data_IF_021250213474
#
_entry.id   IF_021250213474
#
_cell.length_a   1.000
_cell.length_b   1.000
_cell.length_c   1.000
_cell.angle_alpha   90.00
_cell.angle_beta   90.00
_cell.angle_gamma   90.00
#
_symmetry.space_group_name_H-M   'P 1'
#
loop_
_entity.id
_entity.type
_entity.pdbx_description
1 polymer ?
#
# COMPACT_ATOMS: atom_id res chain seq x y z
N UNK A 1 21.56 18.40 18.22
CA UNK A 1 22.26 17.31 17.39
C UNK A 1 20.98 16.82 16.94
N UNK A 2 20.68 16.95 15.60
CA UNK A 2 19.78 16.61 14.71
C UNK A 2 20.62 15.03 14.38
N UNK A 3 20.25 13.83 14.91
CA UNK A 3 19.82 12.42 14.49
C UNK A 3 19.92 12.75 12.84
N UNK A 4 21.10 12.58 12.24
CA UNK A 4 20.70 12.17 11.08
C UNK A 4 20.00 10.61 10.34
N UNK A 5 18.93 10.66 10.10
CA UNK A 5 17.88 9.69 9.79
C UNK A 5 18.51 8.70 9.07
N UNK A 6 19.72 7.71 8.70
CA UNK A 6 19.72 6.87 7.78
C UNK A 6 19.14 6.54 7.45
N UNK A 7 18.39 6.72 6.25
CA UNK A 7 17.33 5.62 5.52
C UNK A 7 18.09 4.52 5.02
N UNK A 8 17.32 3.15 5.43
CA UNK A 8 17.87 1.92 4.23
C UNK A 8 18.35 2.55 3.31
N UNK A 9 19.26 1.96 2.60
CA UNK A 9 19.61 1.45 1.16
C UNK A 9 18.44 0.27 0.73
N UNK A 10 17.68 0.35 -0.72
CA UNK A 10 16.69 -0.49 -0.93
C UNK A 10 17.12 -2.07 -0.60
N UNK A 11 18.55 -1.78 -1.31
CA UNK A 11 19.53 -3.18 -1.27
C UNK A 11 19.45 -3.84 0.61
N UNK A 12 19.23 -3.17 1.66
CA UNK A 12 19.02 -3.46 2.74
C UNK A 12 17.30 -4.17 2.97
N UNK A 13 16.12 -3.93 2.25
CA UNK A 13 15.02 -4.62 1.99
C UNK A 13 15.18 -5.94 1.31
N UNK A 14 14.27 -7.07 2.02
CA UNK A 14 13.89 -7.96 1.17
C UNK A 14 13.18 -7.87 0.03
N UNK A 15 12.79 -8.83 -1.33
CA UNK A 15 12.26 -8.27 -2.54
C UNK A 15 11.24 -7.83 -1.94
N UNK A 16 10.85 -8.41 -1.46
CA UNK A 16 8.75 -8.64 -0.60
C UNK A 16 9.06 -7.01 -0.21
N UNK A 17 9.72 -6.48 0.40
CA UNK A 17 9.47 -4.99 1.14
C UNK A 17 9.46 -3.84 -0.13
N UNK A 18 10.28 -4.07 -0.90
CA UNK A 18 11.06 -3.54 -1.94
C UNK A 18 9.76 -3.39 -3.18
N UNK A 19 9.17 -4.85 -3.37
CA UNK A 19 8.09 -4.73 -4.55
C UNK A 19 6.76 -4.24 -3.18
N UNK A 20 6.70 -3.62 -2.87
CA UNK A 20 4.95 -3.37 -1.75
C UNK A 20 5.65 -1.81 -1.87
N UNK A 21 7.26 -1.38 -1.40
CA UNK A 21 7.10 -0.02 -1.72
C UNK A 21 7.20 0.60 -2.97
N UNK A 22 7.53 -0.15 -3.90
CA UNK A 22 7.47 -0.05 -5.78
C UNK A 22 5.85 0.33 -5.22
N UNK A 23 4.92 -0.68 -5.17
CA UNK A 23 3.46 -0.57 -5.42
C UNK A 23 2.97 0.40 -4.84
N UNK A 24 3.37 0.99 -3.34
CA UNK A 24 2.97 1.90 -2.63
C UNK A 24 3.25 3.68 -3.39
N UNK A 25 4.50 4.00 -4.19
CA UNK A 25 5.00 4.81 -5.07
C UNK A 25 4.00 5.04 -6.37
N UNK A 26 3.70 3.86 -7.11
CA UNK A 26 2.97 3.71 -8.00
C UNK A 26 0.79 3.84 -7.86
N UNK A 27 0.94 3.70 -6.38
CA UNK A 27 -0.33 3.58 -6.46
C UNK A 27 -1.13 2.42 -6.79
N UNK A 28 0.39 1.34 -7.02
CA UNK A 28 -0.44 0.18 -8.32
C UNK A 28 -0.53 -1.15 -7.39
N UNK A 29 -0.66 -0.99 -5.82
CA UNK A 29 -1.49 -1.64 -4.87
C UNK A 29 -3.02 -1.68 -5.33
N UNK A 30 -4.23 -2.06 -6.07
CA UNK A 30 -5.56 -1.95 -6.11
C UNK A 30 -6.23 -3.15 -5.59
N UNK A 31 -7.51 -3.01 -5.17
CA UNK A 31 -8.40 -4.81 -5.43
C UNK A 31 -8.20 -5.06 -6.59
N UNK A 32 -8.24 -6.08 -6.35
CA UNK A 32 -7.96 -6.99 -7.98
C UNK A 32 -6.32 -7.01 -8.27
N UNK A 33 -5.07 -5.69 -8.37
CA UNK A 33 -4.59 -5.57 -8.84
C UNK A 33 -3.24 -5.87 -7.94
N UNK A 34 -2.60 -6.74 -7.78
CA UNK A 34 -1.30 -7.15 -6.94
C UNK A 34 -0.04 -6.39 -7.25
N UNK A 35 0.20 -5.56 -8.30
CA UNK A 35 1.00 -4.81 -8.77
C UNK A 35 2.16 -5.72 -9.05
N UNK A 36 3.52 -5.44 -8.91
CA UNK A 36 5.00 -5.78 -9.13
C UNK A 36 5.16 -6.78 -8.10
N UNK A 37 4.03 -7.30 -6.99
CA UNK A 37 4.43 -7.99 -5.76
C UNK A 37 4.93 -9.95 -6.61
N UNK A 38 6.02 -9.97 -6.28
CA UNK A 38 6.08 -11.54 -6.70
C UNK A 38 5.33 -12.73 -6.46
N UNK A 39 5.57 -13.75 -7.06
CA UNK A 39 4.92 -15.03 -6.61
C UNK A 39 6.04 -15.74 -4.85
N UNK A 40 5.81 -16.07 -4.21
CA UNK A 40 4.29 -16.07 -3.72
C UNK A 40 2.86 -15.39 -2.94
N UNK A 41 3.67 -13.99 -3.17
CA UNK A 41 3.10 -13.19 -2.41
C UNK A 41 1.57 -12.52 -3.53
N UNK A 42 1.94 -12.54 -4.81
CA UNK A 42 0.80 -12.84 -6.14
C UNK A 42 -0.32 -12.85 -5.19
N UNK A 43 -0.19 -14.18 -5.01
CA UNK A 43 -1.23 -14.99 -5.04
C UNK A 43 -1.66 -15.70 -3.53
N UNK A 44 -1.03 -14.83 -2.24
CA UNK A 44 -1.04 -14.78 -1.34
C UNK A 44 -2.57 -14.72 -0.63
N UNK A 45 -2.95 -14.63 0.40
CA UNK A 45 -4.12 -14.23 1.24
C UNK A 45 -3.88 -12.57 1.70
N UNK A 46 -4.71 -12.25 1.81
CA UNK A 46 -4.61 -10.76 2.63
C UNK A 46 -4.04 -11.22 4.08
N UNK A 47 -4.45 -11.80 5.00
CA UNK A 47 -3.04 -12.26 6.25
C UNK A 47 -1.60 -12.16 5.95
N UNK A 48 -1.48 -13.01 4.81
CA UNK A 48 -0.24 -13.25 4.46
C UNK A 48 0.40 -12.09 4.00
N UNK A 49 -0.35 -11.71 3.24
CA UNK A 49 0.60 -9.84 2.91
C UNK A 49 0.70 -8.97 3.63
N UNK A 50 -0.19 -8.71 4.86
CA UNK A 50 -0.21 -8.52 6.43
C UNK A 50 1.34 -8.23 7.05
N UNK A 51 1.39 -9.84 7.46
CA UNK A 51 2.68 -10.24 7.45
C UNK A 51 3.84 -9.20 7.23
N UNK A 52 3.83 -8.88 5.50
CA UNK A 52 5.11 -8.13 5.30
C UNK A 52 4.72 -6.63 5.41
N UNK A 53 3.34 -6.22 4.83
CA UNK A 53 2.71 -4.84 4.89
C UNK A 53 2.95 -4.33 6.65
N UNK A 54 2.59 -4.63 7.90
CA UNK A 54 2.19 -4.32 8.74
C UNK A 54 3.87 -3.55 9.60
N UNK A 55 4.88 -4.83 9.41
CA UNK A 55 6.59 -4.05 9.60
C UNK A 55 6.58 -2.63 8.84
N UNK A 56 6.42 -2.53 7.59
CA UNK A 56 6.56 -1.18 6.54
C UNK A 56 5.67 -0.27 7.00
N UNK A 57 4.36 -0.61 7.36
CA UNK A 57 3.87 0.92 8.11
C UNK A 57 4.37 0.98 9.75
N UNK A 58 4.55 0.07 10.57
CA UNK A 58 5.11 0.36 11.50
C UNK A 58 6.12 1.41 11.84
N UNK A 59 7.66 1.05 10.42
CA UNK A 59 8.56 1.95 10.01
C UNK A 59 8.03 3.23 9.72
N UNK A 60 6.60 3.34 9.48
CA UNK A 60 5.85 4.41 9.23
C UNK A 60 6.59 4.73 7.51
N UNK A 61 6.88 3.75 6.67
CA UNK A 61 7.03 3.98 5.64
C UNK A 61 6.29 3.94 4.37
N UNK A 62 5.26 3.47 4.76
CA UNK A 62 3.91 3.32 3.73
C UNK A 62 2.55 3.55 4.54
N UNK A 63 1.74 4.06 4.26
CA UNK A 63 0.26 3.96 4.93
C UNK A 63 -0.62 2.82 3.61
N UNK A 64 -1.68 2.55 4.33
CA UNK A 64 -2.76 1.48 4.30
C UNK A 64 -3.99 2.39 3.94
N UNK A 65 -4.45 2.59 2.96
CA UNK A 65 -5.68 3.56 2.09
C UNK A 65 -6.99 3.20 1.75
N UNK A 66 -8.08 3.65 2.24
CA UNK A 66 -9.09 3.37 1.53
C UNK A 66 -8.97 4.10 -0.28
N UNK A 67 -9.35 3.35 -1.28
CA UNK A 67 -9.71 4.09 -2.64
C UNK A 67 -11.08 5.02 -2.71
N UNK A 68 -11.22 6.02 -2.68
CA UNK A 68 -12.26 6.68 -2.69
C UNK A 68 -12.42 7.71 -4.22
N UNK A 69 -13.47 8.22 -4.67
CA UNK A 69 -13.89 8.95 -5.83
C UNK A 69 -13.00 10.22 -5.39
N UNK A 70 -12.61 10.58 -6.62
CA UNK A 70 -12.23 12.02 -6.99
C UNK A 70 -12.50 12.34 -8.48
N UNK A 71 -12.41 13.72 -8.16
CA UNK A 71 -13.00 14.78 -9.32
C UNK A 71 -11.85 15.50 -9.93
N UNK A 72 -11.10 15.76 -11.17
CA UNK A 72 -9.94 15.86 -11.18
C UNK A 72 -10.37 17.74 -11.68
N UNK A 73 -9.44 18.80 -11.57
CA UNK A 73 -9.99 20.02 -12.17
C UNK A 73 -10.55 20.07 -13.02
N UNK A 74 -10.10 19.42 -14.23
CA UNK A 74 -11.37 19.54 -15.73
C UNK A 74 -12.54 18.59 -15.62
N UNK A 75 -13.14 18.33 -14.51
CA UNK A 75 -14.43 17.65 -14.39
C UNK A 75 -14.34 16.26 -14.21
N UNK A 76 -13.35 15.63 -15.18
CA UNK A 76 -13.06 13.89 -15.35
C UNK A 76 -12.97 13.06 -13.53
N UNK A 77 -13.97 12.19 -13.57
CA UNK A 77 -14.03 11.29 -12.69
C UNK A 77 -12.67 10.46 -12.59
N UNK A 78 -12.62 9.89 -11.38
CA UNK A 78 -11.33 8.91 -11.21
C UNK A 78 -11.52 8.61 -9.56
N UNK A 79 -10.01 8.16 -9.38
CA UNK A 79 -10.22 7.57 -7.96
C UNK A 79 -8.79 8.00 -7.69
N UNK A 80 -8.46 8.46 -6.13
CA UNK A 80 -7.29 8.60 -5.24
C UNK A 80 -7.65 7.81 -4.16
N UNK A 81 -6.38 7.72 -3.40
CA UNK A 81 -6.31 7.23 -2.00
C UNK A 81 -6.86 8.18 -1.21
N UNK A 82 -7.44 8.12 -0.24
CA UNK A 82 -8.73 8.50 0.95
C UNK A 82 -7.55 8.40 1.99
N UNK A 83 -7.94 9.01 3.41
CA UNK A 83 -7.15 9.28 4.44
C UNK A 83 -6.67 8.26 4.94
N UNK A 84 -5.60 7.67 5.70
CA UNK A 84 -4.67 6.58 5.60
C UNK A 84 -5.69 5.71 6.59
N UNK A 85 -6.02 4.52 7.05
CA UNK A 85 -6.24 3.38 8.35
C UNK A 85 -6.09 3.68 9.46
N UNK A 86 -6.45 3.37 10.76
CA UNK A 86 -5.38 3.52 11.95
C UNK A 86 -4.79 2.18 11.89
N UNK A 87 -3.85 2.32 12.44
CA UNK A 87 -2.90 1.34 12.52
C UNK A 87 -3.39 0.03 13.55
N UNK A 88 -4.38 0.66 14.69
CA UNK A 88 -4.85 -0.93 15.33
C UNK A 88 -5.90 -1.26 14.35
N UNK A 89 -6.58 -0.62 13.45
CA UNK A 89 -7.87 -1.71 12.51
C UNK A 89 -6.85 -2.56 10.99
N UNK A 90 -5.60 -2.04 11.01
CA UNK A 90 -4.99 -2.69 9.95
C UNK A 90 -4.97 -4.11 9.60
N UNK A 91 -4.91 -4.90 11.13
CA UNK A 91 -4.65 -6.36 11.29
C UNK A 91 -5.92 -7.11 10.87
N UNK A 92 -7.34 -6.01 11.01
CA UNK A 92 -8.12 -7.17 10.54
C UNK A 92 -8.41 -6.69 9.14
N UNK A 93 -8.37 -4.89 8.66
CA UNK A 93 -8.38 -4.69 7.35
C UNK A 93 -7.67 -5.85 6.15
N UNK A 94 -6.19 -6.12 6.44
CA UNK A 94 -5.42 -6.39 5.34
C UNK A 94 -6.15 -7.90 5.95
N UNK A 95 -6.14 -8.61 6.66
CA UNK A 95 -6.83 -10.29 6.87
C UNK A 95 -8.00 -10.41 5.57
N UNK A 96 -8.46 -9.67 5.52
CA UNK A 96 -9.75 -9.85 4.79
C UNK A 96 -9.62 -9.39 3.96
N UNK A 97 -9.78 -10.45 2.71
CA UNK A 97 -9.41 -11.32 0.93
C UNK A 97 -10.71 -10.28 0.20
N UNK A 98 -11.42 -9.83 0.98
CA UNK A 98 -12.79 -9.12 -0.06
C UNK A 98 -12.16 -8.13 -0.04
N UNK A 99 -11.20 -7.22 0.20
CA UNK A 99 -10.83 -5.72 0.13
C UNK A 99 -9.73 -5.86 -1.13
N UNK A 100 -8.78 -6.99 -1.21
CA UNK A 100 -7.77 -6.99 -1.89
C UNK A 100 -8.22 -7.37 -3.12
N UNK A 101 -9.40 -8.05 -3.47
CA UNK A 101 -9.85 -8.98 -4.83
C UNK A 101 -10.82 -7.28 -5.28
N UNK A 102 -10.88 -7.55 -6.63
CA UNK A 102 -11.71 -6.95 -7.70
C UNK A 102 -13.64 -7.26 -6.83
N UNK A 103 -14.02 -5.90 -6.63
CA UNK A 103 -15.36 -5.55 -6.63
C UNK A 103 -16.42 -5.70 -7.86
N UNK A 104 -17.74 -7.07 -7.37
CA UNK A 104 -18.22 -7.24 -8.84
C UNK A 104 -18.59 -6.42 -9.65
N UNK A 105 -18.74 -5.39 -9.11
CA UNK A 105 -19.44 -3.84 -10.08
C UNK A 105 -18.17 -3.28 -10.42
N UNK A 106 -17.07 -3.94 -10.26
CA UNK A 106 -15.41 -2.91 -10.84
C UNK A 106 -15.26 -1.57 -10.08
N UNK A 107 -16.17 -1.53 -9.24
CA UNK A 107 -16.40 -0.05 -8.44
C UNK A 107 -15.12 -0.23 -7.25
N UNK A 108 -13.89 0.59 -7.27
CA UNK A 108 -12.69 0.08 -6.44
C UNK A 108 -12.90 0.55 -4.86
N UNK A 109 -13.94 1.58 -4.88
CA UNK A 109 -14.07 2.16 -3.93
C UNK A 109 -14.30 1.60 -2.39
N UNK A 110 -13.61 2.05 -1.43
CA UNK A 110 -13.41 1.49 0.03
C UNK A 110 -12.79 0.49 0.07
N UNK A 111 -12.64 -0.25 -1.45
CA UNK A 111 -11.25 -1.21 -1.60
C UNK A 111 -9.48 -0.71 -0.94
N UNK A 112 -8.68 -1.73 -0.66
CA UNK A 112 -7.31 -0.88 -0.34
C UNK A 112 -6.60 -0.32 -1.51
N UNK A 113 -5.82 0.67 -0.88
CA UNK A 113 -4.31 0.95 -1.51
C UNK A 113 -3.21 0.82 -1.00
N UNK A 114 -2.31 1.63 -1.61
CA UNK A 114 -0.99 1.61 -0.88
C UNK A 114 -0.38 3.49 -1.11
N UNK A 115 0.20 3.86 -0.07
CA UNK A 115 0.82 5.45 -0.90
C UNK A 115 1.93 5.25 0.43
N UNK A 116 3.61 5.88 -0.36
CA UNK A 116 4.21 6.30 0.71
C UNK A 116 3.63 7.20 1.33
N UNK A 117 4.58 7.66 2.82
CA UNK A 117 4.69 8.59 3.75
C UNK A 117 6.05 9.39 3.31
N UNK A 118 6.31 10.65 3.82
CA UNK A 118 7.25 11.49 3.47
C UNK A 118 8.92 10.54 3.85
N UNK A 119 8.33 9.86 5.04
CA UNK A 119 9.88 9.06 5.23
C UNK A 119 9.75 8.06 4.38
N UNK A 120 9.03 7.48 3.79
CA UNK A 120 9.06 6.46 2.64
C UNK A 120 9.76 6.72 1.55
N UNK A 121 8.70 8.31 0.76
CA UNK A 121 9.92 9.28 -0.19
C UNK A 121 10.97 9.21 -0.06
N UNK A 122 11.57 9.00 1.26
CA UNK A 122 13.15 9.63 1.34
C UNK A 122 14.15 8.28 1.12
N UNK A 123 13.92 7.02 1.06
CA UNK A 123 14.44 5.50 0.80
C UNK A 123 14.75 5.38 -0.72
N UNK A 124 15.78 5.80 -0.81
CA UNK A 124 16.05 5.86 -2.40
C UNK A 124 16.07 4.13 -3.31
N UNK A 125 15.12 4.19 -4.08
CA UNK A 125 14.90 3.35 -5.17
C UNK A 125 15.51 2.54 -5.40
#
# INVERSE_FOLDING_TARGET
MLHRMVYPATEDMTSEERAFMINATEIDVLPGVRGDLPEPLASASGAELAAVLLPLVDKGWIEVCPVVPWTAPDGSEGYQPGPAFPREDLPALLADDGRWEYAEDRDFTGGLTLTLTEAGERIPR
#
